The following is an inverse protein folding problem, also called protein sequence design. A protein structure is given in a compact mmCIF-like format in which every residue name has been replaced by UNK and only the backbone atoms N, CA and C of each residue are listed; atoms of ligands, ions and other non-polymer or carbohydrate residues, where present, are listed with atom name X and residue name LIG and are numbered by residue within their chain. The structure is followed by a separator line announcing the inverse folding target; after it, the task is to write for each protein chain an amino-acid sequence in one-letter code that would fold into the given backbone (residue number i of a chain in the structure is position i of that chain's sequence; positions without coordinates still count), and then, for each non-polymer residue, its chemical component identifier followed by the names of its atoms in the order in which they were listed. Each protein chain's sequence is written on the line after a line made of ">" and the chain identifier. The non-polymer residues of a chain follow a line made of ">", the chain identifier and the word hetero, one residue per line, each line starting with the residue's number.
data_IF_751035280840
#
_entry.id   IF_751035280840
#
_cell.length_a   1.000
_cell.length_b   1.000
_cell.length_c   1.000
_cell.angle_alpha   90.00
_cell.angle_beta   90.00
_cell.angle_gamma   90.00
#
_symmetry.space_group_name_H-M   'P 1'
#
loop_
_entity.id
_entity.type
_entity.pdbx_description
1 polymer ?
#
# COMPACT_ATOMS: atom_id res chain seq x y z
N UNK A 1 28.00 6.05 -24.94
CA UNK A 1 27.49 4.99 -23.84
C UNK A 1 26.05 4.54 -24.10
N UNK A 2 25.69 3.54 -24.24
CA UNK A 2 24.76 3.12 -24.56
C UNK A 2 23.97 2.80 -23.30
N UNK A 3 22.69 4.20 -23.32
CA UNK A 3 21.26 3.95 -22.13
C UNK A 3 20.93 3.11 -22.49
N UNK A 4 21.16 1.36 -21.87
CA UNK A 4 20.53 0.39 -21.75
C UNK A 4 18.98 1.41 -21.11
N UNK A 5 17.71 0.99 -21.64
CA UNK A 5 16.77 0.93 -21.15
C UNK A 5 16.22 0.06 -20.41
N UNK A 6 15.81 0.24 -19.46
CA UNK A 6 15.65 -0.84 -17.68
C UNK A 6 14.70 -1.79 -18.47
N UNK A 7 15.03 -2.94 -18.11
CA UNK A 7 14.29 -4.50 -18.74
C UNK A 7 12.97 -4.04 -18.31
N UNK A 8 12.17 -4.31 -19.39
CA UNK A 8 10.41 -4.96 -18.89
C UNK A 8 10.52 -5.30 -17.37
N UNK A 9 9.84 -5.38 -15.95
CA UNK A 9 10.18 -5.86 -15.34
C UNK A 9 9.13 -7.40 -15.62
N UNK A 10 10.09 -8.11 -15.09
CA UNK A 10 9.28 -10.00 -15.23
C UNK A 10 7.98 -9.67 -15.04
N UNK A 11 6.95 -10.77 -15.52
CA UNK A 11 5.52 -11.02 -15.19
C UNK A 11 5.60 -11.86 -13.58
N UNK A 12 4.99 -11.26 -12.78
CA UNK A 12 4.39 -11.73 -11.36
C UNK A 12 3.46 -12.65 -12.09
N UNK A 13 3.17 -13.77 -11.32
CA UNK A 13 2.43 -14.71 -11.45
C UNK A 13 1.47 -15.07 -9.82
N UNK A 14 -0.06 -15.51 -10.19
CA UNK A 14 -0.60 -16.02 -9.08
C UNK A 14 0.04 -17.24 -8.98
N UNK A 15 0.05 -17.53 -7.37
CA UNK A 15 0.49 -19.21 -7.09
C UNK A 15 0.05 -19.85 -7.86
N UNK A 16 -1.67 -19.59 -7.23
CA UNK A 16 -2.74 -20.56 -7.26
C UNK A 16 -3.09 -21.31 -9.05
N UNK A 17 -3.01 -20.06 -9.27
CA UNK A 17 -3.69 -20.17 -11.22
C UNK A 17 -2.53 -20.05 -12.48
N UNK A 18 -0.90 -19.55 -11.93
CA UNK A 18 -0.85 -18.78 -12.89
C UNK A 18 -1.19 -17.58 -13.29
N UNK A 19 -2.47 -17.12 -13.30
CA UNK A 19 -2.36 -15.80 -13.91
C UNK A 19 -1.32 -14.62 -13.84
N UNK A 20 -0.81 -13.84 -14.99
CA UNK A 20 0.09 -12.92 -14.59
C UNK A 20 -0.59 -11.97 -14.04
N UNK A 21 0.03 -10.95 -13.29
CA UNK A 21 -0.65 -10.21 -12.41
C UNK A 21 0.62 -8.96 -12.76
N UNK A 22 -0.28 -7.88 -13.08
CA UNK A 22 0.48 -6.68 -13.27
C UNK A 22 0.12 -5.51 -12.28
N UNK A 23 1.16 -5.17 -11.52
CA UNK A 23 1.22 -4.27 -9.94
C UNK A 23 0.61 -3.00 -10.22
N UNK A 24 0.65 -2.70 -11.59
CA UNK A 24 -0.41 -1.75 -11.91
C UNK A 24 -1.62 -1.63 -12.07
N UNK A 25 -2.28 -2.72 -12.20
CA UNK A 25 -3.40 -2.89 -11.93
C UNK A 25 -4.00 -3.65 -10.45
N UNK A 26 -3.18 -3.20 -9.26
CA UNK A 26 -3.28 -3.79 -8.23
C UNK A 26 -4.66 -3.91 -7.36
N UNK A 27 -5.85 -3.35 -7.90
CA UNK A 27 -6.78 -3.13 -7.78
C UNK A 27 -7.57 -4.60 -8.46
N UNK A 28 -6.84 -5.36 -9.07
CA UNK A 28 -6.93 -6.76 -8.86
C UNK A 28 -6.31 -8.16 -8.74
N UNK A 29 -6.06 -7.57 -7.30
CA UNK A 29 -4.95 -8.15 -7.07
C UNK A 29 -4.75 -8.08 -5.08
N UNK A 30 -4.57 -9.06 -4.50
CA UNK A 30 -4.54 -9.57 -2.99
C UNK A 30 -3.25 -9.47 -2.50
N UNK A 31 -2.46 -8.85 -1.92
CA UNK A 31 -0.78 -8.79 -1.55
C UNK A 31 -1.32 -9.02 0.38
N UNK A 32 -0.94 -10.72 0.47
CA UNK A 32 -0.30 -11.07 1.55
C UNK A 32 0.67 -12.46 1.51
N UNK A 33 1.70 -12.29 1.83
CA UNK A 33 2.75 -12.81 1.62
C UNK A 33 3.76 -13.25 0.94
N UNK A 34 2.35 -13.37 -0.28
CA UNK A 34 2.53 -13.84 -1.92
C UNK A 34 1.79 -12.42 -2.74
N UNK A 35 1.57 -12.65 -3.73
CA UNK A 35 1.07 -11.61 -4.32
C UNK A 35 0.13 -12.38 -5.36
N UNK A 36 -1.56 -12.48 -4.95
CA UNK A 36 -2.23 -13.32 -5.62
C UNK A 36 -3.62 -12.16 -6.52
N UNK A 37 -4.13 -13.04 -7.52
CA UNK A 37 -5.07 -12.80 -8.08
C UNK A 37 -6.15 -12.44 -7.47
N UNK A 38 -7.39 -11.16 -6.73
CA UNK A 38 -8.67 -10.94 -6.66
C UNK A 38 -9.62 -12.57 -6.53
N UNK A 39 -9.51 -13.50 -7.49
CA UNK A 39 -9.78 -14.60 -7.32
C UNK A 39 -9.61 -15.80 -6.58
N UNK A 40 -8.22 -16.17 -6.64
CA UNK A 40 -7.71 -16.74 -5.59
C UNK A 40 -7.23 -16.94 -3.98
N UNK A 41 -7.47 -15.70 -3.22
CA UNK A 41 -7.19 -15.14 -2.51
C UNK A 41 -8.21 -13.85 -1.92
N UNK A 42 -8.54 -13.70 -0.63
CA UNK A 42 -8.88 -12.71 -0.37
C UNK A 42 -8.12 -12.28 1.11
N UNK A 43 -8.49 -10.77 1.12
CA UNK A 43 -7.84 -10.06 2.71
C UNK A 43 -8.73 -10.70 3.59
N UNK A 44 -7.98 -10.57 4.61
CA UNK A 44 -8.55 -10.69 6.31
C UNK A 44 -9.51 -9.45 6.11
N UNK A 45 -10.44 -9.66 6.95
CA UNK A 45 -11.34 -8.14 6.61
C UNK A 45 -11.16 -7.66 7.89
N UNK A 46 -10.30 -8.03 8.99
CA UNK A 46 -9.75 -6.93 10.05
C UNK A 46 -8.79 -5.58 9.58
N UNK A 47 -8.25 -6.07 8.05
CA UNK A 47 -7.43 -5.25 7.35
C UNK A 47 -7.88 -3.98 7.16
N UNK A 48 -9.48 -4.20 6.68
CA UNK A 48 -10.30 -3.27 6.49
C UNK A 48 -11.02 -2.89 6.82
N UNK A 49 -10.72 -2.71 8.22
CA UNK A 49 -11.33 -2.17 9.11
C UNK A 49 -10.88 -0.83 9.90
N UNK A 50 -12.07 -0.04 9.58
CA UNK A 50 -11.52 1.75 10.11
C UNK A 50 -10.90 1.80 11.33
N UNK A 51 -9.62 2.90 11.65
CA UNK A 51 -8.78 2.11 13.05
C UNK A 51 -8.84 4.13 13.10
N UNK A 52 -8.50 4.24 14.57
CA UNK A 52 -7.73 5.68 15.16
C UNK A 52 -6.70 5.81 14.50
N UNK A 53 -6.87 7.06 13.89
CA UNK A 53 -5.99 7.79 13.47
C UNK A 53 -4.57 7.72 14.29
N UNK A 54 -4.61 7.79 15.37
CA UNK A 54 -3.31 7.23 16.84
C UNK A 54 -3.07 6.10 16.47
N UNK A 55 -4.10 5.04 16.11
CA UNK A 55 -3.66 3.90 16.43
C UNK A 55 -2.97 3.05 15.22
N UNK A 56 -3.29 3.90 13.88
CA UNK A 56 -2.38 3.76 12.38
C UNK A 56 -1.30 4.78 12.68
N UNK A 57 -0.73 5.33 13.22
CA UNK A 57 0.52 5.97 13.67
C UNK A 57 1.14 5.18 14.65
N UNK A 58 0.24 4.48 15.14
CA UNK A 58 1.46 3.06 16.39
C UNK A 58 1.63 2.26 15.73
N UNK A 59 1.20 1.69 14.51
CA UNK A 59 1.29 0.94 13.60
C UNK A 59 2.25 0.79 12.43
N UNK A 60 2.20 2.48 11.84
CA UNK A 60 3.28 2.55 11.01
C UNK A 60 4.57 3.21 12.17
N UNK A 61 4.88 3.09 12.86
CA UNK A 61 5.90 3.20 14.09
C UNK A 61 6.94 1.87 13.70
N UNK A 62 5.49 0.79 14.06
CA UNK A 62 5.77 -0.97 14.49
C UNK A 62 6.40 -1.45 13.27
N UNK A 63 5.80 -1.03 12.33
CA UNK A 63 6.26 -1.18 10.54
C UNK A 63 7.46 -0.83 10.23
N UNK A 64 7.39 0.21 10.52
CA UNK A 64 9.13 1.06 9.98
C UNK A 64 10.01 0.40 11.11
N UNK A 65 10.11 -0.09 11.96
CA UNK A 65 11.19 -0.58 13.06
C UNK A 65 11.00 -2.09 12.62
N UNK A 66 10.01 -2.79 12.56
CA UNK A 66 10.25 -4.16 12.39
C UNK A 66 10.64 -4.35 10.44
N UNK A 67 10.67 -3.45 10.02
CA UNK A 67 11.53 -3.93 8.19
C UNK A 67 12.69 -2.57 8.46
N UNK A 68 13.11 -2.48 9.44
CA UNK A 68 14.26 -1.39 9.64
C UNK A 68 14.53 -0.25 8.44
N UNK A 69 13.53 0.53 8.81
CA UNK A 69 13.15 1.52 8.01
C UNK A 69 13.23 3.09 8.97
N UNK A 70 13.65 4.01 8.16
CA UNK A 70 13.45 5.47 8.76
C UNK A 70 11.74 5.71 9.56
N UNK A 71 12.02 6.43 10.32
CA UNK A 71 10.14 6.83 10.69
C UNK A 71 9.50 7.56 9.74
N UNK A 72 8.16 7.77 9.72
CA UNK A 72 7.53 8.13 8.66
C UNK A 72 6.22 8.65 9.59
N UNK A 73 6.18 9.63 9.24
CA UNK A 73 5.26 10.82 10.08
C UNK A 73 3.57 10.20 9.16
N UNK A 74 2.77 10.51 9.74
CA UNK A 74 1.06 10.38 9.26
C UNK A 74 1.18 11.91 9.56
N UNK A 75 -0.21 12.56 8.06
CA UNK A 75 -0.82 13.54 8.25
C UNK A 75 -2.12 14.00 7.92
N UNK A 76 -3.11 14.38 8.88
CA UNK A 76 -3.91 14.87 8.55
C UNK A 76 -4.11 15.76 7.54
N UNK A 77 -5.12 15.45 6.34
CA UNK A 77 -5.50 16.67 5.90
C UNK A 77 -6.42 17.27 6.14
N UNK A 78 -6.48 18.58 6.73
CA UNK A 78 -7.31 19.46 6.96
C UNK A 78 -7.96 20.05 6.13
N UNK A 79 -8.10 19.80 4.68
CA UNK A 79 -8.83 19.96 3.87
C UNK A 79 -10.28 18.85 3.43
N UNK A 80 -10.00 18.01 4.13
CA UNK A 80 -10.77 17.23 3.80
C UNK A 80 -11.92 17.10 3.99
N UNK A 81 -12.77 17.92 5.22
CA UNK A 81 -13.88 17.75 5.45
C UNK A 81 -14.54 19.15 5.04
N UNK A 82 -13.59 20.31 4.60
CA UNK A 82 -14.31 21.50 3.65
C UNK A 82 -15.07 20.97 2.28
N UNK A 83 -14.04 20.20 1.74
CA UNK A 83 -14.37 19.74 0.35
C UNK A 83 -14.11 17.92 0.03
N UNK A 84 -15.06 17.27 0.59
CA UNK A 84 -14.68 15.70 0.30
C UNK A 84 -14.40 15.22 -1.17
N UNK A 85 -15.43 15.95 -2.65
CA UNK A 85 -15.76 15.68 -4.00
C UNK A 85 -13.99 15.93 -4.77
N UNK A 86 -12.93 16.24 -3.93
CA UNK A 86 -12.02 16.90 -5.02
C UNK A 86 -11.22 15.50 -4.67
N UNK A 87 -11.29 14.57 -3.89
CA UNK A 87 -10.31 13.13 -3.81
C UNK A 87 -11.48 12.06 -4.19
N UNK A 88 -12.32 12.33 -5.14
CA UNK A 88 -13.05 11.54 -6.32
C UNK A 88 -12.59 11.43 -7.36
N UNK A 89 -11.91 10.62 -8.14
CA UNK A 89 -11.31 10.72 -9.90
C UNK A 89 -12.61 9.36 -11.02
N UNK A 90 -13.76 10.18 -10.61
CA UNK A 90 -14.58 9.22 -11.61
C UNK A 90 -15.34 8.44 -10.42
N UNK A 91 -15.16 7.26 -10.62
CA UNK A 91 -15.92 6.40 -9.41
C UNK A 91 -14.85 5.96 -8.44
N UNK A 92 -13.76 6.30 -8.47
CA UNK A 92 -12.77 5.96 -7.15
C UNK A 92 -12.26 7.03 -6.38
N UNK A 93 -12.42 6.45 -5.12
CA UNK A 93 -11.95 7.37 -3.96
C UNK A 93 -10.05 7.47 -3.49
N UNK A 94 -9.92 8.29 -3.29
CA UNK A 94 -8.52 8.60 -2.88
C UNK A 94 -8.46 8.37 -1.21
N UNK A 95 -7.31 7.16 -1.11
CA UNK A 95 -7.37 6.99 0.34
C UNK A 95 -6.42 7.09 1.07
N UNK A 96 -5.14 7.84 0.57
CA UNK A 96 -4.02 7.94 0.89
C UNK A 96 -3.01 8.38 -0.02
N UNK A 97 -1.80 8.73 0.08
CA UNK A 97 -0.58 9.24 -0.52
C UNK A 97 0.72 9.43 0.34
N UNK A 98 1.82 8.61 -0.71
CA UNK A 98 3.17 8.83 0.34
C UNK A 98 3.50 10.09 -0.39
N UNK A 99 5.11 10.68 0.63
CA UNK A 99 5.24 11.56 -0.04
C UNK A 99 7.00 11.45 0.27
N UNK A 100 7.63 10.98 -0.39
CA UNK A 100 9.23 10.43 -0.12
C UNK A 100 9.86 11.97 0.48
N UNK A 101 9.79 13.04 0.48
CA UNK A 101 10.01 14.39 0.89
C UNK A 101 8.86 15.22 1.35
N UNK A 102 9.23 15.46 2.38
CA UNK A 102 9.70 14.93 4.01
C UNK A 102 9.39 13.65 4.68
N UNK A 103 9.01 12.71 3.72
CA UNK A 103 9.03 11.34 3.72
C UNK A 103 7.97 11.26 5.31
N UNK A 104 6.47 11.35 4.77
CA UNK A 104 5.23 11.10 5.09
C UNK A 104 4.02 11.29 4.70
N UNK A 105 2.78 10.82 5.07
CA UNK A 105 1.63 9.83 4.41
C UNK A 105 0.85 10.36 4.94
N UNK A 106 -0.10 10.92 4.04
CA UNK A 106 -1.73 11.64 4.14
C UNK A 106 -2.44 10.39 3.63
N UNK A 107 -3.41 9.79 4.91
CA UNK A 107 -4.22 9.32 4.86
C UNK A 107 -6.42 10.05 4.79
N UNK A 108 -6.94 9.89 3.81
CA UNK A 108 -8.25 10.62 3.92
C UNK A 108 -9.39 9.31 4.29
N UNK A 109 -10.37 9.89 5.43
CA UNK A 109 -11.31 8.90 5.31
C UNK A 109 -11.89 8.52 4.08
N UNK A 110 -12.17 7.56 3.40
CA UNK A 110 -11.95 6.17 4.45
C UNK A 110 -10.93 5.30 4.48
N UNK A 111 -9.67 5.82 3.76
CA UNK A 111 -8.40 5.00 3.93
C UNK A 111 -7.59 4.99 5.62
N UNK A 112 -8.57 5.15 6.84
CA UNK A 112 -7.71 4.79 7.84
C UNK A 112 -8.42 3.97 8.04
N UNK A 113 -7.47 2.43 7.49
CA UNK A 113 -6.96 1.15 7.63
C UNK A 113 -5.88 0.33 7.22
N UNK A 114 -5.86 -0.61 8.17
CA UNK A 114 -4.64 -1.01 7.60
C UNK A 114 -3.40 -1.33 6.46
N UNK A 115 -4.92 -2.02 5.69
CA UNK A 115 -4.46 -2.06 4.36
C UNK A 115 -3.72 -0.79 3.52
N UNK A 116 -4.43 0.22 3.76
CA UNK A 116 -4.31 1.61 3.27
C UNK A 116 -2.59 1.96 3.46
N UNK A 117 -2.53 1.81 4.63
CA UNK A 117 -0.80 2.14 5.26
C UNK A 117 0.05 1.49 4.89
N UNK A 118 -0.35 0.28 4.75
CA UNK A 118 0.64 -1.08 4.34
C UNK A 118 0.82 -0.37 2.96
N UNK A 119 -0.41 0.23 1.94
CA UNK A 119 -0.16 0.20 0.24
C UNK A 119 1.28 1.60 0.32
N UNK A 120 1.14 2.47 0.95
CA UNK A 120 1.57 3.96 1.16
C UNK A 120 2.74 3.67 1.72
N UNK A 121 3.00 2.60 2.77
CA UNK A 121 4.50 2.12 3.21
C UNK A 121 5.48 1.55 2.28
N UNK A 122 4.72 0.82 1.36
CA UNK A 122 5.52 -0.21 0.26
C UNK A 122 6.10 1.38 -0.33
N UNK A 123 5.37 2.32 -0.79
CA UNK A 123 5.63 3.08 -2.14
C UNK A 123 7.38 3.75 -1.48
N UNK A 124 7.39 4.48 0.18
CA UNK A 124 8.24 4.83 0.82
C UNK A 124 9.25 3.95 1.37
N UNK A 125 9.00 2.51 1.05
CA UNK A 125 10.01 1.88 1.52
C UNK A 125 10.77 1.16 0.41
N UNK A 126 10.34 1.43 -1.06
CA UNK A 126 10.81 1.15 -2.05
C UNK A 126 11.88 2.16 -3.07
N UNK A 127 10.57 3.55 -2.44
CA UNK A 127 11.05 4.79 -3.80
C UNK A 127 10.08 4.24 -4.84
N UNK A 128 9.41 3.47 -5.54
CA UNK A 128 8.75 2.93 -6.65
C UNK A 128 7.71 3.19 -6.58
N UNK A 129 7.03 3.25 -7.70
CA UNK A 129 5.30 3.12 -7.93
C UNK A 129 4.81 1.68 -8.25
N UNK A 130 4.03 1.09 -8.69
CA UNK A 130 3.34 -0.28 -8.70
C UNK A 130 4.41 -0.86 -9.28
N UNK A 131 5.71 -1.38 -8.78
CA UNK A 131 6.56 -2.32 -9.58
C UNK A 131 6.25 -3.84 -8.77
N UNK A 132 7.34 -4.57 -9.48
CA UNK A 132 6.92 -6.07 -8.46
C UNK A 132 7.74 -5.70 -7.22
N UNK A 133 8.59 -4.71 -7.27
CA UNK A 133 9.54 -4.37 -5.74
C UNK A 133 8.42 -4.12 -4.91
N UNK A 134 7.78 -3.35 -5.30
CA UNK A 134 6.87 -2.60 -4.47
C UNK A 134 5.78 -3.78 -4.06
N UNK A 135 5.21 -4.44 -4.41
CA UNK A 135 4.07 -5.49 -4.94
C UNK A 135 5.06 -6.42 -3.65
N UNK A 136 5.69 -6.87 -3.70
CA UNK A 136 6.45 -8.01 -3.04
C UNK A 136 6.73 -7.55 -1.40
N UNK A 137 7.21 -6.33 -1.64
CA UNK A 137 6.90 -5.68 -0.20
C UNK A 137 5.72 -4.90 0.09
N UNK A 138 4.77 -4.61 -0.26
CA UNK A 138 3.55 -4.33 0.12
C UNK A 138 2.80 -5.82 0.54
N UNK A 139 2.84 -6.90 -0.02
CA UNK A 139 2.07 -8.43 0.88
C UNK A 139 3.26 -8.73 1.78
N UNK A 140 4.80 -8.54 1.62
CA UNK A 140 5.49 -8.54 2.96
C UNK A 140 4.54 -7.80 4.19
N UNK A 141 4.37 -6.59 4.28
CA UNK A 141 4.23 -5.97 5.08
C UNK A 141 2.41 -5.92 6.10
N UNK A 142 1.73 -6.33 4.76
CA UNK A 142 0.65 -7.37 4.85
C UNK A 142 0.45 -8.17 6.05
N UNK A 143 1.37 -9.19 5.81
CA UNK A 143 1.63 -10.87 5.82
C UNK A 143 1.82 -10.47 7.78
N UNK A 144 2.91 -9.08 7.76
CA UNK A 144 3.75 -9.07 9.08
C UNK A 144 2.14 -8.15 9.86
N UNK A 145 0.99 -7.61 9.52
CA UNK A 145 0.14 -6.78 10.19
C UNK A 145 -0.68 -7.82 11.05
N UNK A 146 -0.88 -9.19 9.93
CA UNK A 146 -2.09 -9.87 9.86
C UNK A 146 -1.30 -10.90 10.69
N UNK A 147 -0.46 -11.20 10.91
CA UNK A 147 0.00 -12.23 12.04
C UNK A 147 0.15 -11.68 13.33
N UNK A 148 -0.46 -9.95 13.88
CA UNK A 148 -0.47 -9.69 14.99
C UNK A 148 -1.90 -8.84 15.14
N UNK A 149 -2.47 -9.09 14.40
CA UNK A 149 -3.70 -8.75 14.52
C UNK A 149 -5.15 -9.56 15.49
#
# INVERSE_FOLDING_TARGET
>A
MAGGAPLPPLPMNCPKCGKTLNPNRHDQMVFDGQVWCDRCHRYDERLLKLRPFLDLETWAQRLCRAFAQDPVHLRHDPDYLPDPKKYWDGATFLLGEAFHEPRDIMLHPPGLQLMSLCHELAHLFTGQDHTETWARTYAALIAWVKARL
#
